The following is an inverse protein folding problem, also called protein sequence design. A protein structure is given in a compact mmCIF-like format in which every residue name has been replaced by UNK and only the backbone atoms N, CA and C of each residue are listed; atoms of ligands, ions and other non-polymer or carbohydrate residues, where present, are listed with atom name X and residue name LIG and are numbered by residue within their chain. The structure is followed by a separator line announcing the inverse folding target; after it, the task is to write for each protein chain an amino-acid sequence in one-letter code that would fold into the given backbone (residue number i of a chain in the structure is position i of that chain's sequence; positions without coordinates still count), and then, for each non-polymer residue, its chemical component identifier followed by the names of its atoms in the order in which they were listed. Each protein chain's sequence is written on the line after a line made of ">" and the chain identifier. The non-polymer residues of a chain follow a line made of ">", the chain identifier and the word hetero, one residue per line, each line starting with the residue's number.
data_IF_715722388187
#
_entry.id   IF_715722388187
#
_cell.length_a   1.000
_cell.length_b   1.000
_cell.length_c   1.000
_cell.angle_alpha   90.00
_cell.angle_beta   90.00
_cell.angle_gamma   90.00
#
_symmetry.space_group_name_H-M   'P 1'
#
loop_
_entity.id
_entity.type
_entity.pdbx_description
1 polymer ?
#
# COMPACT_ATOMS: atom_id res chain seq x y z
N UNK A 1 -9.27 3.06 -14.47
CA UNK A 1 -9.09 1.89 -14.47
C UNK A 1 -8.23 1.21 -14.71
N UNK A 2 -6.81 1.98 -14.99
CA UNK A 2 -6.13 1.89 -16.13
C UNK A 2 -4.72 1.81 -15.04
N UNK A 3 -4.67 2.27 -13.88
CA UNK A 3 -3.41 2.71 -12.51
C UNK A 3 -3.10 1.58 -11.64
N UNK A 4 -4.01 0.25 -11.74
CA UNK A 4 -4.33 -0.64 -10.73
C UNK A 4 -2.99 -1.40 -10.78
N UNK A 5 -2.96 -2.08 -12.14
CA UNK A 5 -1.74 -2.73 -12.61
C UNK A 5 -0.32 -1.96 -12.69
N UNK A 6 -0.31 -1.17 -12.64
CA UNK A 6 0.88 -0.21 -12.17
C UNK A 6 1.44 -0.02 -10.70
N UNK A 7 0.25 0.36 -9.97
CA UNK A 7 0.71 0.43 -8.36
C UNK A 7 0.89 -0.87 -8.39
N UNK A 8 0.32 -2.71 -8.30
CA UNK A 8 0.67 -3.72 -8.53
C UNK A 8 2.14 -3.75 -8.42
N UNK A 9 2.29 -3.47 -9.62
CA UNK A 9 3.44 -3.80 -10.16
C UNK A 9 4.97 -3.06 -9.71
N UNK A 10 4.85 -1.74 -9.17
CA UNK A 10 5.16 -1.21 -8.58
C UNK A 10 5.69 -1.03 -6.97
N UNK A 11 4.76 -2.22 -6.15
CA UNK A 11 4.42 -2.71 -4.97
C UNK A 11 5.20 -3.94 -4.85
N UNK A 12 4.90 -4.98 -6.26
CA UNK A 12 5.98 -6.34 -6.65
C UNK A 12 7.60 -5.89 -6.73
N UNK A 13 7.94 -4.86 -7.09
CA UNK A 13 9.00 -4.57 -7.53
C UNK A 13 9.94 -3.84 -6.34
N UNK A 14 9.27 -3.11 -5.05
CA UNK A 14 9.42 -2.63 -4.27
C UNK A 14 9.88 -3.88 -3.02
N UNK A 15 9.27 -4.86 -3.01
CA UNK A 15 9.07 -5.90 -2.07
C UNK A 15 10.21 -6.68 -2.33
N UNK A 16 10.56 -7.29 -3.63
CA UNK A 16 11.64 -8.03 -3.94
C UNK A 16 12.75 -6.91 -3.98
N UNK A 17 13.06 -5.57 -4.12
CA UNK A 17 14.17 -4.97 -3.71
C UNK A 17 14.35 -4.83 -2.52
N UNK A 18 13.43 -5.09 -1.28
CA UNK A 18 13.70 -5.09 0.49
C UNK A 18 13.70 -6.69 0.29
N UNK A 19 13.31 -7.24 0.01
CA UNK A 19 13.29 -9.03 -0.09
C UNK A 19 15.36 -9.44 -0.31
N UNK A 20 16.01 -8.89 -0.95
CA UNK A 20 17.63 -8.58 -1.06
C UNK A 20 18.02 -8.44 0.02
N UNK A 21 17.95 -7.40 1.06
CA UNK A 21 18.28 -7.03 2.21
C UNK A 21 18.31 -8.55 3.43
N UNK A 22 17.37 -9.34 2.99
CA UNK A 22 17.45 -11.07 4.18
C UNK A 22 18.78 -12.10 3.40
N UNK A 23 19.47 -11.45 2.20
CA UNK A 23 20.28 -12.41 1.88
C UNK A 23 21.87 -11.91 2.57
N UNK A 24 21.55 -10.96 3.32
CA UNK A 24 22.78 -10.14 3.98
C UNK A 24 23.19 -11.08 5.07
N UNK A 25 24.46 -11.23 5.77
CA UNK A 25 24.41 -12.49 7.18
C UNK A 25 24.24 -11.58 8.50
N UNK A 26 23.45 -10.05 8.00
CA UNK A 26 23.09 -9.43 9.43
C UNK A 26 21.63 -9.55 9.93
N UNK A 27 21.25 -10.51 10.94
CA UNK A 27 20.02 -10.76 10.94
C UNK A 27 18.75 -9.40 11.38
N UNK A 28 19.56 -8.27 11.97
CA UNK A 28 18.53 -7.35 12.05
C UNK A 28 17.65 -6.49 10.66
N UNK A 29 19.12 -6.73 9.75
CA UNK A 29 18.46 -6.17 8.55
C UNK A 29 17.82 -6.71 7.33
N UNK A 30 18.06 -8.51 7.65
CA UNK A 30 16.84 -9.18 7.52
C UNK A 30 15.17 -9.12 7.50
N UNK A 31 15.41 -8.77 9.07
CA UNK A 31 13.84 -8.68 9.96
C UNK A 31 13.47 -7.78 9.06
N UNK A 32 14.35 -6.57 9.25
CA UNK A 32 13.37 -5.25 8.71
C UNK A 32 13.10 -5.38 7.13
N UNK A 33 14.24 -5.88 6.48
CA UNK A 33 13.85 -5.91 5.08
C UNK A 33 12.79 -6.94 4.76
N UNK A 34 12.45 -8.27 5.73
CA UNK A 34 11.03 -8.82 5.58
C UNK A 34 9.70 -7.96 6.00
N UNK A 35 9.80 -7.31 6.73
CA UNK A 35 9.01 -6.68 7.44
C UNK A 35 8.46 -5.17 6.40
N UNK A 36 9.26 -4.83 5.96
CA UNK A 36 8.89 -3.76 4.64
C UNK A 36 8.55 -4.31 3.46
N UNK A 37 8.97 -5.67 2.97
CA UNK A 37 8.46 -6.02 2.15
C UNK A 37 6.96 -6.44 1.81
N UNK A 38 6.98 -7.41 3.38
CA UNK A 38 5.91 -7.71 3.60
C UNK A 38 4.81 -6.92 3.80
N UNK A 39 4.82 -5.78 4.36
CA UNK A 39 4.18 -4.53 4.91
C UNK A 39 3.64 -3.81 3.27
N UNK A 40 4.82 -3.86 2.58
CA UNK A 40 4.53 -3.24 1.11
C UNK A 40 3.21 -3.75 0.36
N UNK A 41 3.51 -5.18 0.41
CA UNK A 41 2.26 -6.18 -0.48
C UNK A 41 1.01 -5.99 0.56
N UNK A 42 1.10 -6.02 2.02
CA UNK A 42 -0.21 -6.09 2.69
C UNK A 42 -0.67 -4.57 1.88
N UNK A 43 0.34 -3.34 1.97
CA UNK A 43 -0.62 -1.86 1.73
C UNK A 43 -1.04 -2.35 0.10
N UNK A 44 -0.70 -2.45 -1.02
CA UNK A 44 -0.39 -2.76 -2.01
C UNK A 44 -1.92 -3.64 -2.23
N UNK A 45 -1.91 -4.29 -1.85
CA UNK A 45 -2.96 -5.59 -1.91
C UNK A 45 -4.51 -4.84 -1.05
N UNK A 46 -4.26 -5.44 0.47
CA UNK A 46 -5.24 -5.23 1.29
C UNK A 46 -5.88 -3.71 1.62
N UNK A 47 -4.86 -2.92 1.85
CA UNK A 47 -5.02 -1.25 2.68
C UNK A 47 -5.74 -0.92 1.02
N UNK A 48 -4.92 -0.92 -0.16
CA UNK A 48 -5.80 -0.17 -1.29
C UNK A 48 -6.53 -0.50 -1.71
N UNK A 49 -6.54 -1.97 -1.93
CA UNK A 49 -8.09 -2.61 -2.77
C UNK A 49 -9.41 -2.80 -1.43
N UNK A 50 -8.89 -2.99 -0.92
CA UNK A 50 -10.52 -2.79 0.63
C UNK A 50 -10.30 -2.12 1.27
N UNK A 51 -9.84 -1.59 2.40
CA UNK A 51 -9.38 -0.85 3.25
C UNK A 51 -10.00 0.57 2.99
N UNK A 52 -9.23 1.12 2.04
CA UNK A 52 -9.57 2.58 1.33
C UNK A 52 -10.72 2.46 1.18
N UNK A 53 -10.96 1.80 -0.43
CA UNK A 53 -12.86 1.85 -0.44
C UNK A 53 -13.54 1.77 0.38
N UNK A 54 -13.52 0.94 1.48
CA UNK A 54 -14.61 0.72 2.36
C UNK A 54 -14.20 1.95 3.44
N UNK A 55 -12.94 2.28 3.78
CA UNK A 55 -13.43 3.59 4.14
C UNK A 55 -14.33 4.79 3.71
N UNK A 56 -13.84 5.33 2.57
CA UNK A 56 -14.74 5.93 1.49
C UNK A 56 -16.34 5.37 1.78
N UNK A 57 -16.57 4.16 1.79
CA UNK A 57 -17.86 4.27 1.44
C UNK A 57 -18.46 4.91 3.18
N UNK A 58 -17.89 4.48 3.74
CA UNK A 58 -18.02 4.40 5.69
C UNK A 58 -18.26 5.88 6.31
N UNK A 59 -17.12 6.69 5.58
CA UNK A 59 -16.89 7.74 5.92
C UNK A 59 -17.78 9.11 5.08
N UNK A 60 -17.79 8.93 4.23
CA UNK A 60 -18.75 9.60 3.17
C UNK A 60 -17.93 10.50 2.54
N UNK A 61 -18.78 12.16 2.19
CA UNK A 61 -17.97 13.09 1.61
C UNK A 61 -16.71 13.76 2.12
N UNK A 62 -17.06 13.66 3.05
CA UNK A 62 -16.30 14.54 4.46
C UNK A 62 -14.65 13.54 4.34
N UNK A 63 -14.67 12.34 3.81
CA UNK A 63 -13.37 11.84 3.62
C UNK A 63 -12.32 12.95 2.41
N UNK A 64 -13.10 13.38 1.89
CA UNK A 64 -12.35 14.17 0.56
C UNK A 64 -12.29 15.87 1.08
N UNK A 65 -12.42 16.15 2.41
CA UNK A 65 -11.74 17.99 3.18
C UNK A 65 -10.18 18.09 2.71
N UNK A 66 -9.69 18.70 2.36
CA UNK A 66 -10.42 19.93 1.93
C UNK A 66 -10.47 19.87 0.23
N UNK A 67 -10.79 19.26 -0.23
CA UNK A 67 -11.54 18.83 -2.20
C UNK A 67 -12.54 19.19 -2.09
N UNK A 68 -13.10 20.04 -3.47
CA UNK A 68 -14.49 20.20 -3.94
C UNK A 68 -15.52 19.38 -4.20
N UNK A 69 -15.13 17.66 -3.31
CA UNK A 69 -15.84 16.62 -4.03
C UNK A 69 -16.68 16.24 -3.01
N UNK A 70 -16.64 17.02 -1.76
CA UNK A 70 -17.66 17.23 0.01
C UNK A 70 -18.74 17.51 -0.22
N UNK A 71 -19.48 18.47 -1.11
CA UNK A 71 -20.39 18.40 -1.44
C UNK A 71 -21.20 18.02 -2.50
N UNK A 72 -21.20 16.88 -3.21
CA UNK A 72 -21.71 15.63 -4.34
C UNK A 72 -22.97 15.46 -3.50
N UNK A 73 -24.30 15.34 -3.26
CA UNK A 73 -25.49 14.85 -2.93
C UNK A 73 -25.36 13.07 -3.37
#
# INVERSE_FOLDING_TARGET
>A
TVTGGVITSAGIVLAATFGVLGILPLVFLAELGFAVAFGVLLDTIIVRSLLVPALVREIGPKIWWPSKLQHQE
#
